data_IF_791924973469
#
_entry.id   IF_791924973469
#
_cell.length_a   1.000
_cell.length_b   1.000
_cell.length_c   1.000
_cell.angle_alpha   90.00
_cell.angle_beta   90.00
_cell.angle_gamma   90.00
#
_symmetry.space_group_name_H-M   'P 1'
#
loop_
_entity.id
_entity.type
_entity.pdbx_description
1 polymer ?
#
# COMPACT_ATOMS: atom_id res chain seq x y z
N UNK A 1 -72.39 -2.77 45.79
CA UNK A 1 -71.41 -3.14 46.00
C UNK A 1 -70.94 -3.92 44.88
N UNK A 2 -69.71 -4.21 43.66
CA UNK A 2 -68.74 -2.98 43.85
C UNK A 2 -68.18 -2.68 42.42
N UNK A 3 -67.44 -2.09 42.66
CA UNK A 3 -66.70 -1.48 41.26
C UNK A 3 -65.26 -2.01 40.54
N UNK A 4 -65.12 -2.73 39.34
CA UNK A 4 -63.94 -2.23 38.74
C UNK A 4 -63.55 -2.43 37.82
N UNK A 5 -63.03 -1.08 37.00
CA UNK A 5 -62.50 -1.30 35.79
C UNK A 5 -61.51 -1.85 35.48
N UNK A 6 -60.81 -2.06 34.82
CA UNK A 6 -59.19 -2.03 33.64
C UNK A 6 -59.30 -2.73 32.47
N UNK A 7 -58.97 -1.88 31.88
CA UNK A 7 -58.66 -1.92 30.29
C UNK A 7 -57.23 -2.50 30.15
N UNK A 8 -57.35 -3.70 29.42
CA UNK A 8 -55.38 -3.27 28.96
C UNK A 8 -55.25 -3.96 27.64
N UNK A 9 -54.76 -3.18 26.56
CA UNK A 9 -54.54 -3.35 25.23
C UNK A 9 -52.88 -3.93 25.68
N UNK A 10 -52.94 -5.29 25.07
CA UNK A 10 -51.43 -5.79 24.76
C UNK A 10 -51.43 -5.48 23.36
N UNK A 11 -50.59 -4.93 22.92
CA UNK A 11 -49.73 -4.29 22.18
C UNK A 11 -47.99 -5.46 22.12
N UNK A 12 -48.31 -6.11 21.22
CA UNK A 12 -47.24 -7.48 21.10
C UNK A 12 -46.38 -5.99 20.21
N UNK A 13 -45.24 -5.69 21.35
CA UNK A 13 -44.14 -5.23 20.80
C UNK A 13 -43.25 -6.04 20.70
N UNK A 14 -43.47 -6.59 19.13
CA UNK A 14 -42.10 -6.96 18.63
C UNK A 14 -41.29 -6.40 18.31
N UNK A 15 -40.29 -6.13 19.13
CA UNK A 15 -38.82 -5.26 19.36
C UNK A 15 -38.35 -6.18 18.41
N UNK A 16 -38.37 -5.72 16.98
CA UNK A 16 -37.62 -6.34 15.69
C UNK A 16 -35.85 -5.52 16.23
N UNK A 17 -35.06 -6.30 17.01
CA UNK A 17 -33.74 -5.49 17.11
C UNK A 17 -33.50 -5.23 16.12
N UNK A 18 -33.55 -3.95 15.10
CA UNK A 18 -32.51 -2.84 14.21
C UNK A 18 -30.91 -3.91 14.22
N UNK A 19 -30.87 -4.74 13.76
CA UNK A 19 -29.30 -5.05 13.57
C UNK A 19 -28.88 -3.91 12.49
N UNK A 20 -27.77 -3.24 12.96
CA UNK A 20 -27.36 -2.39 12.37
C UNK A 20 -27.27 -2.90 11.16
N UNK A 21 -27.22 -2.95 10.33
CA UNK A 21 -27.08 -3.20 8.53
C UNK A 21 -25.67 -2.58 8.05
N UNK A 22 -24.67 -2.83 8.52
CA UNK A 22 -23.15 -1.91 8.01
C UNK A 22 -23.57 -2.50 6.84
N UNK A 23 -23.15 -1.46 5.81
CA UNK A 23 -22.72 -1.59 4.37
C UNK A 23 -20.88 -2.22 4.24
N UNK A 24 -20.76 -3.61 3.37
CA UNK A 24 -19.47 -3.93 2.92
C UNK A 24 -18.66 -2.53 2.44
N UNK A 25 -17.16 -2.25 3.01
CA UNK A 25 -16.33 -1.67 2.07
C UNK A 25 -15.77 -2.45 0.78
N UNK A 26 -15.53 -1.35 0.02
CA UNK A 26 -14.75 -2.23 -0.96
C UNK A 26 -13.88 -0.97 -1.34
N UNK A 27 -12.73 -1.95 -1.75
CA UNK A 27 -10.83 -1.47 -1.84
C UNK A 27 -10.19 -2.22 -3.08
N UNK A 28 -9.80 -1.32 -3.69
CA UNK A 28 -8.76 -1.80 -5.01
C UNK A 28 -7.59 -1.78 -4.94
N UNK A 29 -7.17 -2.79 -5.44
CA UNK A 29 -5.69 -3.29 -5.41
C UNK A 29 -5.01 -3.41 -6.81
N UNK A 30 -3.98 -2.67 -7.10
CA UNK A 30 -3.28 -2.82 -7.85
C UNK A 30 -2.51 -3.91 -7.91
N UNK A 31 -1.72 -5.12 -8.86
CA UNK A 31 -1.06 -5.60 -8.47
C UNK A 31 0.38 -5.36 -9.98
N UNK A 32 1.25 -5.73 -9.95
CA UNK A 32 2.14 -5.31 -11.14
C UNK A 32 3.19 -6.73 -10.97
N UNK A 33 3.65 -7.54 -11.83
CA UNK A 33 4.70 -7.79 -12.13
C UNK A 33 5.17 -7.91 -13.02
N UNK A 34 7.13 -8.42 -13.07
CA UNK A 34 8.24 -7.79 -14.07
C UNK A 34 8.26 -9.60 -15.09
N UNK A 35 8.44 -9.03 -16.07
CA UNK A 35 8.83 -9.71 -17.31
C UNK A 35 10.03 -10.58 -17.32
N UNK A 36 10.64 -11.68 -17.92
CA UNK A 36 12.11 -12.11 -17.89
C UNK A 36 12.37 -10.87 -18.36
N UNK A 37 14.22 -11.36 -17.86
CA UNK A 37 15.17 -9.66 -17.85
C UNK A 37 16.55 -10.74 -18.05
N UNK A 38 17.20 -11.97 -17.62
CA UNK A 38 18.27 -12.49 -18.15
C UNK A 38 17.70 -14.02 -18.77
N UNK A 39 18.99 -14.34 -19.39
CA UNK A 39 18.65 -15.81 -19.75
C UNK A 39 18.53 -16.88 -18.68
N UNK A 40 19.22 -17.17 -17.72
CA UNK A 40 18.94 -17.77 -16.61
C UNK A 40 17.67 -17.91 -16.07
N UNK A 41 16.85 -16.58 -16.08
CA UNK A 41 15.78 -16.47 -15.49
C UNK A 41 14.64 -16.37 -16.72
N UNK A 42 14.40 -17.28 -17.23
CA UNK A 42 13.16 -17.01 -18.83
C UNK A 42 12.40 -16.77 -18.25
N UNK A 43 11.64 -17.09 -16.73
CA UNK A 43 10.46 -17.10 -16.65
C UNK A 43 10.53 -16.14 -15.17
N UNK A 44 9.71 -15.29 -14.97
CA UNK A 44 10.10 -14.23 -13.69
C UNK A 44 8.34 -15.13 -13.04
N UNK A 45 8.75 -15.24 -11.77
CA UNK A 45 7.77 -15.69 -11.04
C UNK A 45 7.09 -14.36 -10.12
N UNK A 46 7.59 -12.95 -10.38
CA UNK A 46 6.55 -12.44 -9.83
C UNK A 46 5.67 -11.58 -10.66
N UNK A 47 5.35 -12.03 -12.21
CA UNK A 47 4.41 -12.28 -12.87
C UNK A 47 3.59 -13.42 -12.99
N UNK A 48 4.47 -14.77 -12.90
CA UNK A 48 3.51 -16.47 -12.96
C UNK A 48 2.71 -15.71 -11.25
N UNK A 49 3.18 -15.43 -10.10
CA UNK A 49 2.48 -14.81 -8.98
C UNK A 49 1.77 -14.40 -8.92
N UNK A 50 1.45 -12.89 -9.29
CA UNK A 50 0.76 -11.65 -10.17
C UNK A 50 -0.37 -12.30 -10.48
N UNK A 51 -0.33 -13.17 -11.95
CA UNK A 51 -1.37 -13.61 -12.95
C UNK A 51 -2.30 -15.07 -12.08
N UNK A 52 -1.69 -15.46 -11.51
CA UNK A 52 -2.32 -16.30 -10.41
C UNK A 52 -3.19 -15.78 -9.48
N UNK A 53 -3.74 -14.68 -9.46
CA UNK A 53 -4.35 -14.08 -8.14
C UNK A 53 -5.95 -14.01 -8.74
N UNK A 54 -6.65 -14.55 -7.37
CA UNK A 54 -8.20 -14.02 -8.03
C UNK A 54 -8.35 -13.01 -8.02
N UNK A 55 -9.55 -12.63 -8.74
CA UNK A 55 -9.89 -10.97 -8.83
C UNK A 55 -10.68 -10.61 -7.52
N UNK A 56 -10.80 -11.19 -6.39
CA UNK A 56 -11.67 -10.73 -5.56
C UNK A 56 -11.49 -11.41 -4.03
N UNK A 57 -11.03 -10.55 -3.45
CA UNK A 57 -10.95 -11.03 -1.82
C UNK A 57 -11.98 -10.60 -0.75
N UNK A 58 -12.49 -11.58 0.29
CA UNK A 58 -13.16 -10.84 0.86
C UNK A 58 -13.14 -11.13 2.50
N UNK A 59 -12.76 -10.21 3.43
CA UNK A 59 -12.30 -9.95 4.15
C UNK A 59 -13.73 -10.13 5.69
N UNK A 60 -13.43 -10.90 6.50
CA UNK A 60 -14.56 -10.84 7.60
C UNK A 60 -14.97 -9.52 7.81
N UNK A 61 -15.99 -9.31 8.63
CA UNK A 61 -16.14 -8.02 9.87
C UNK A 61 -15.13 -7.94 10.72
N UNK A 62 -14.20 -6.39 11.32
CA UNK A 62 -13.65 -5.87 11.61
C UNK A 62 -14.33 -5.40 12.98
N UNK A 63 -13.56 -4.63 13.94
CA UNK A 63 -13.97 -3.35 14.28
C UNK A 63 -14.06 -2.22 13.83
N UNK A 64 -13.27 -2.41 12.52
CA UNK A 64 -13.35 -0.61 11.56
C UNK A 64 -13.78 -1.64 10.19
N UNK A 65 -13.96 -2.26 10.23
CA UNK A 65 -15.38 -2.61 8.77
C UNK A 65 -16.35 -3.59 9.51
N UNK A 66 -17.09 -3.36 10.27
CA UNK A 66 -18.39 -4.11 10.57
C UNK A 66 -19.02 -5.08 9.10
N UNK A 67 -19.12 -4.33 8.46
CA UNK A 67 -19.65 -5.08 7.19
C UNK A 67 -18.74 -5.68 6.54
N UNK A 68 -17.97 -6.41 6.87
CA UNK A 68 -16.41 -6.54 6.48
C UNK A 68 -15.71 -5.57 4.95
N UNK A 69 -14.79 -6.35 4.49
CA UNK A 69 -14.21 -5.78 3.36
C UNK A 69 -14.31 -6.40 2.08
N UNK A 70 -14.79 -5.97 1.18
CA UNK A 70 -14.27 -6.49 -0.10
C UNK A 70 -12.89 -5.80 -0.80
N UNK A 71 -12.33 -6.63 -1.47
CA UNK A 71 -10.84 -6.06 -2.02
C UNK A 71 -10.84 -6.90 -3.36
N UNK A 72 -10.79 -5.36 -4.63
CA UNK A 72 -10.85 -5.76 -5.68
C UNK A 72 -9.75 -5.73 -6.23
N UNK A 73 -9.05 -7.07 -6.57
CA UNK A 73 -7.50 -7.15 -6.83
C UNK A 73 -7.63 -7.13 -8.58
N UNK A 74 -6.66 -6.18 -9.03
CA UNK A 74 -7.01 -6.05 -10.63
C UNK A 74 -5.47 -6.36 -10.75
N UNK A 75 -5.06 -7.06 -12.08
CA UNK A 75 -3.44 -7.54 -12.13
C UNK A 75 -3.47 -6.90 -13.59
N UNK A 76 -2.19 -5.79 -13.40
CA UNK A 76 -1.77 -5.10 -14.30
C UNK A 76 -1.95 -6.31 -15.77
N UNK A 77 -2.43 -6.09 -17.19
CA UNK A 77 -2.67 -7.10 -18.19
C UNK A 77 -1.33 -8.07 -18.65
N UNK A 78 -0.37 -7.05 -18.70
CA UNK A 78 0.70 -8.07 -18.85
C UNK A 78 1.85 -7.81 -17.96
N UNK A 79 3.50 -8.78 -18.16
CA UNK A 79 4.17 -8.87 -17.32
C UNK A 79 4.64 -7.40 -17.98
N UNK A 80 5.11 -6.35 -16.40
CA UNK A 80 6.18 -4.94 -17.14
C UNK A 80 7.59 -5.46 -17.28
N UNK A 81 7.97 -4.83 -18.48
CA UNK A 81 9.43 -5.52 -18.95
C UNK A 81 10.47 -4.85 -18.25
N UNK A 82 11.50 -5.20 -18.07
CA UNK A 82 12.69 -5.05 -17.34
C UNK A 82 13.04 -3.55 -17.96
N UNK A 83 12.52 -2.93 -18.42
CA UNK A 83 12.96 -2.02 -19.37
C UNK A 83 12.72 -0.28 -18.39
N UNK A 84 13.75 0.72 -17.89
CA UNK A 84 13.54 2.31 -17.38
C UNK A 84 12.50 2.62 -18.22
N UNK A 85 12.44 2.70 -19.93
CA UNK A 85 11.43 3.65 -20.48
C UNK A 85 10.50 3.28 -20.20
N UNK A 86 9.64 1.80 -19.99
CA UNK A 86 8.51 1.04 -19.98
C UNK A 86 7.98 1.94 -18.61
N UNK A 87 8.57 1.48 -17.64
CA UNK A 87 7.95 1.69 -16.05
C UNK A 87 7.79 3.54 -16.38
N UNK A 88 8.62 3.98 -17.01
CA UNK A 88 8.04 5.78 -17.04
C UNK A 88 6.72 5.85 -17.58
N UNK A 89 6.72 5.17 -18.53
CA UNK A 89 5.26 4.99 -19.74
C UNK A 89 4.64 4.43 -18.72
N UNK A 90 4.36 3.44 -18.00
CA UNK A 90 3.41 2.86 -17.46
C UNK A 90 2.64 3.63 -16.26
N UNK A 91 3.53 3.60 -15.48
CA UNK A 91 3.17 3.94 -13.81
C UNK A 91 2.55 5.20 -14.05
N UNK A 92 2.84 6.59 -14.97
CA UNK A 92 1.00 7.38 -15.17
C UNK A 92 -0.42 6.56 -15.01
N UNK A 93 -0.46 5.37 -16.13
CA UNK A 93 -2.32 4.81 -16.64
C UNK A 93 -2.03 4.30 -15.19
N UNK A 94 -1.02 3.28 -14.21
CA UNK A 94 -1.49 2.44 -13.28
C UNK A 94 -2.23 3.62 -12.20
N UNK A 95 -1.97 4.65 -12.24
CA UNK A 95 -2.45 5.41 -10.82
C UNK A 95 -3.70 6.76 -11.63
N UNK A 96 -3.77 7.01 -12.48
CA UNK A 96 -4.94 7.64 -13.25
C UNK A 96 -5.84 6.44 -13.50
N UNK A 97 -5.88 5.27 -13.19
CA UNK A 97 -7.09 4.59 -13.47
C UNK A 97 -7.72 4.93 -14.72
N UNK A 98 -8.64 3.71 -15.16
CA UNK A 98 -9.06 3.16 -16.11
C UNK A 98 -10.74 3.10 -16.38
N UNK A 99 -11.83 3.63 -17.17
CA UNK A 99 -13.58 2.83 -17.01
C UNK A 99 -13.92 3.28 -15.76
N UNK A 100 -13.31 4.25 -14.95
CA UNK A 100 -14.26 4.80 -13.68
C UNK A 100 -13.55 3.72 -12.58
N UNK A 101 -12.59 2.87 -13.17
CA UNK A 101 -11.80 2.14 -11.44
C UNK A 101 -10.19 3.05 -11.71
N UNK A 102 -9.89 2.82 -10.61
CA UNK A 102 -8.71 3.47 -9.54
C UNK A 102 -8.07 2.45 -8.59
N UNK A 103 -6.67 2.56 -8.06
CA UNK A 103 -6.51 2.02 -7.33
C UNK A 103 -6.94 2.65 -6.59
N UNK A 104 -6.48 2.28 -5.36
CA UNK A 104 -6.24 2.72 -3.66
C UNK A 104 -5.26 2.73 -2.91
N UNK A 105 -4.83 0.96 -3.30
CA UNK A 105 -3.33 0.66 -3.27
C UNK A 105 -2.93 0.29 -4.50
N UNK A 106 -1.70 0.04 -4.39
CA UNK A 106 -0.77 -0.37 -5.40
C UNK A 106 0.36 -1.84 -4.75
N UNK A 107 0.66 -2.89 -5.35
CA UNK A 107 1.81 -3.76 -4.51
C UNK A 107 2.54 -4.01 -6.27
N UNK A 108 3.83 -3.55 -5.99
CA UNK A 108 4.59 -4.08 -7.00
C UNK A 108 5.30 -5.72 -6.59
N UNK A 109 5.40 -6.53 -7.57
CA UNK A 109 6.44 -7.56 -7.17
C UNK A 109 7.26 -7.80 -8.08
N UNK A 110 8.54 -8.32 -7.55
CA UNK A 110 9.81 -7.94 -8.07
C UNK A 110 10.69 -9.55 -7.57
N UNK A 111 11.71 -10.08 -8.56
CA UNK A 111 12.00 -11.73 -8.12
C UNK A 111 13.75 -10.85 -7.42
N UNK A 112 13.50 -11.15 -6.62
CA UNK A 112 15.22 -11.05 -5.36
C UNK A 112 15.93 -12.25 -5.86
N UNK A 113 17.06 -12.52 -7.26
CA UNK A 113 18.13 -13.38 -7.13
C UNK A 113 18.86 -13.60 -5.76
N UNK A 114 18.79 -15.01 -5.68
CA UNK A 114 19.51 -15.34 -4.52
C UNK A 114 18.54 -15.84 -3.34
N UNK A 115 17.67 -14.86 -2.85
CA UNK A 115 16.84 -14.58 -1.57
C UNK A 115 15.31 -15.76 -1.62
N UNK A 116 15.76 -16.52 -0.54
CA UNK A 116 15.24 -17.74 0.25
C UNK A 116 13.61 -17.12 0.80
N UNK A 117 13.65 -15.88 1.04
CA UNK A 117 12.22 -15.55 1.96
C UNK A 117 11.62 -13.90 0.91
N UNK A 118 10.80 -13.35 1.58
CA UNK A 118 10.09 -12.92 0.95
C UNK A 118 9.98 -11.48 1.58
N UNK A 119 10.00 -10.19 1.25
CA UNK A 119 10.35 -8.97 1.76
C UNK A 119 9.52 -7.90 1.33
N UNK A 120 9.01 -6.54 2.13
CA UNK A 120 8.34 -5.75 2.18
C UNK A 120 9.23 -4.25 1.74
N UNK A 121 8.67 -3.57 0.97
CA UNK A 121 10.32 -2.79 0.81
C UNK A 121 9.14 -1.50 2.02
N UNK A 122 10.79 -0.76 2.30
CA UNK A 122 10.41 0.56 2.91
C UNK A 122 10.63 1.75 2.35
N UNK A 123 11.37 1.84 1.53
CA UNK A 123 11.82 3.13 0.64
C UNK A 123 12.29 2.88 -0.55
N UNK A 124 12.39 3.68 -1.35
CA UNK A 124 12.90 3.60 -2.63
C UNK A 124 13.53 5.20 -3.15
N UNK A 125 14.69 4.83 -3.61
CA UNK A 125 15.85 6.06 -3.77
C UNK A 125 15.71 6.44 -5.45
N UNK A 126 15.78 7.34 -5.71
CA UNK A 126 15.41 8.48 -7.07
C UNK A 126 16.98 8.13 -7.46
N UNK A 127 18.07 7.75 -7.04
CA UNK A 127 19.24 7.72 -7.29
C UNK A 127 20.14 6.69 -7.25
N UNK A 128 21.95 6.20 -7.63
CA UNK A 128 22.21 5.55 -7.30
C UNK A 128 22.16 4.46 -8.98
N UNK A 129 21.54 4.48 -9.90
CA UNK A 129 21.38 3.30 -10.72
C UNK A 129 22.62 3.52 -11.59
N UNK A 130 23.07 2.30 -11.40
CA UNK A 130 24.28 1.82 -12.67
C UNK A 130 24.68 0.39 -13.15
N UNK A 131 23.27 -0.01 -13.20
CA UNK A 131 22.97 -1.57 -14.06
C UNK A 131 22.09 -0.80 -15.07
N UNK A 132 22.66 -1.07 -16.13
CA UNK A 132 21.39 -0.96 -17.65
C UNK A 132 20.31 -2.27 -17.48
N UNK A 133 19.43 -1.81 -18.29
CA UNK A 133 18.10 -2.39 -17.90
C UNK A 133 18.33 -3.63 -19.37
N UNK A 134 17.22 -4.63 -19.61
CA UNK A 134 17.39 -5.67 -20.44
C UNK A 134 17.81 -4.44 -22.18
N UNK A 135 17.67 -3.71 -22.41
CA UNK A 135 18.53 -3.32 -23.23
C UNK A 135 19.65 -2.34 -23.24
N UNK A 136 20.12 -2.10 -22.24
CA UNK A 136 21.52 -1.57 -21.85
C UNK A 136 21.10 -0.38 -21.19
N UNK A 137 19.76 0.05 -21.03
CA UNK A 137 19.66 1.24 -20.67
C UNK A 137 19.68 1.95 -19.19
N UNK A 138 20.39 2.95 -19.11
CA UNK A 138 19.87 3.82 -17.98
C UNK A 138 19.05 4.67 -17.51
N UNK A 139 18.47 4.71 -16.51
CA UNK A 139 17.36 5.83 -16.11
C UNK A 139 17.96 7.28 -15.99
N UNK A 140 16.87 8.13 -17.01
CA UNK A 140 17.07 9.65 -16.94
C UNK A 140 17.50 10.26 -15.07
N UNK A 141 18.32 9.45 -14.37
CA UNK A 141 18.31 9.91 -12.55
C UNK A 141 20.02 11.02 -12.63
N UNK A 142 20.67 11.61 -13.47
CA UNK A 142 21.76 12.31 -13.71
C UNK A 142 21.72 13.39 -12.87
N UNK A 143 22.52 13.51 -11.87
CA UNK A 143 22.31 14.85 -10.78
C UNK A 143 21.16 14.84 -9.73
N UNK A 144 20.50 14.31 -9.33
CA UNK A 144 19.78 13.47 -8.30
C UNK A 144 20.01 12.45 -7.28
N UNK A 145 20.55 13.14 -6.54
CA UNK A 145 21.39 12.62 -4.86
C UNK A 145 20.03 13.01 -3.84
N UNK A 146 20.12 11.66 -2.93
CA UNK A 146 19.40 11.52 -1.60
C UNK A 146 18.16 11.48 -1.40
N UNK A 147 17.38 11.92 -2.63
CA UNK A 147 15.77 11.63 -2.72
C UNK A 147 15.58 10.17 -2.42
N UNK A 148 15.14 9.94 -1.42
CA UNK A 148 14.40 8.73 -1.02
C UNK A 148 12.57 8.93 -0.07
N UNK A 149 12.15 7.69 -0.92
CA UNK A 149 10.95 8.32 -0.68
C UNK A 149 9.95 6.82 -0.17
N UNK A 150 8.93 6.94 0.99
CA UNK A 150 8.29 6.14 1.17
C UNK A 150 7.04 5.76 1.35
N UNK A 151 6.75 4.05 1.54
CA UNK A 151 4.88 4.44 1.68
C UNK A 151 4.92 4.60 2.81
N UNK A 152 3.20 5.35 2.69
CA UNK A 152 2.62 5.69 4.12
C UNK A 152 2.12 5.06 4.90
N UNK A 153 1.99 3.94 4.65
CA UNK A 153 1.98 2.97 5.75
C UNK A 153 3.47 2.38 6.32
N UNK A 154 3.37 2.43 7.61
CA UNK A 154 4.81 1.94 8.57
C UNK A 154 4.99 0.21 7.96
N UNK A 155 5.77 -0.05 7.12
CA UNK A 155 6.25 -1.50 6.86
C UNK A 155 6.21 -2.81 8.15
N UNK A 156 6.53 -1.88 9.14
CA UNK A 156 7.00 -3.30 9.92
C UNK A 156 5.73 -3.14 10.43
N UNK A 157 4.55 -2.34 10.66
CA UNK A 157 3.38 -3.08 11.41
C UNK A 157 2.66 -4.03 10.61
N UNK A 158 2.77 -3.42 8.69
CA UNK A 158 2.42 -4.41 7.83
C UNK A 158 3.31 -6.38 8.05
N UNK A 159 4.13 -6.27 8.52
CA UNK A 159 4.76 -7.01 8.24
C UNK A 159 4.55 -8.09 9.75
N UNK A 160 4.50 -7.46 10.69
CA UNK A 160 3.91 -8.30 11.93
C UNK A 160 2.62 -8.52 12.40
N UNK A 161 1.68 -8.17 11.33
CA UNK A 161 0.52 -8.59 10.93
C UNK A 161 0.35 -9.65 9.96
N UNK A 162 1.43 -9.62 8.87
CA UNK A 162 1.61 -10.41 7.35
C UNK A 162 2.01 -12.06 7.56
N UNK A 163 3.31 -11.92 9.09
CA UNK A 163 3.62 -13.10 9.58
C UNK A 163 2.73 -14.31 9.86
N UNK A 164 1.28 -13.30 10.50
CA UNK A 164 0.29 -14.51 10.82
C UNK A 164 -0.60 -15.33 9.76
N UNK A 165 0.06 -14.75 8.36
CA UNK A 165 -1.11 -14.72 7.53
C UNK A 165 -0.76 -15.66 6.07
N UNK A 166 0.72 -16.13 6.37
CA UNK A 166 1.63 -16.67 5.12
C UNK A 166 1.93 -18.01 5.44
N UNK A 167 1.30 -19.00 6.41
CA UNK A 167 1.40 -20.52 6.15
C UNK A 167 2.90 -20.77 6.31
N UNK A 168 3.56 -19.63 7.45
CA UNK A 168 5.37 -20.36 7.49
C UNK A 168 5.87 -19.67 6.94
N UNK A 169 5.70 -19.43 5.75
CA UNK A 169 6.72 -18.86 4.77
C UNK A 169 7.67 -17.22 5.61
N UNK A 170 8.86 -17.13 4.97
CA UNK A 170 9.98 -16.26 5.50
C UNK A 170 9.57 -14.73 5.50
N UNK A 171 9.09 -13.94 5.93
CA UNK A 171 8.31 -12.72 5.30
C UNK A 171 9.09 -11.58 6.65
N UNK A 172 9.96 -10.34 5.75
CA UNK A 172 10.76 -9.40 6.29
C UNK A 172 10.31 -8.18 5.59
N UNK A 173 10.75 -7.07 6.14
CA UNK A 173 11.00 -5.59 5.83
C UNK A 173 12.55 -5.50 5.14
N UNK A 174 12.76 -4.96 4.94
CA UNK A 174 13.95 -4.58 3.65
C UNK A 174 13.88 -3.05 3.31
N UNK A 175 15.28 -2.18 3.59
CA UNK A 175 15.32 -0.97 3.38
C UNK A 175 15.91 -0.87 1.78
N UNK A 176 16.21 -1.71 0.96
CA UNK A 176 17.11 -1.50 -0.50
C UNK A 176 16.31 -2.76 -1.23
N UNK A 177 15.67 -2.16 -2.50
CA UNK A 177 15.28 -2.74 -3.38
C UNK A 177 16.16 -3.20 -4.72
N UNK A 178 17.79 -2.49 -4.24
CA UNK A 178 18.77 -3.27 -5.17
C UNK A 178 19.02 -2.07 -6.49
N UNK A 179 18.74 -1.03 -6.37
CA UNK A 179 19.14 0.54 -7.26
C UNK A 179 18.96 -0.24 -8.96
N UNK A 180 17.62 -1.12 -9.06
CA UNK A 180 17.39 -1.41 -10.40
C UNK A 180 16.14 -1.49 -10.77
N UNK A 181 14.86 -1.80 -11.59
CA UNK A 181 13.88 -1.78 -11.83
C UNK A 181 12.95 -2.09 -11.12
N UNK A 182 13.06 -2.93 -9.66
CA UNK A 182 12.20 -2.54 -8.64
C UNK A 182 12.05 -0.98 -8.00
N UNK A 183 13.07 -0.94 -7.38
CA UNK A 183 13.66 0.41 -6.48
C UNK A 183 12.81 1.39 -7.67
N UNK A 184 13.49 1.34 -8.72
CA UNK A 184 12.51 2.24 -9.19
C UNK A 184 11.12 2.88 -10.33
N UNK A 185 10.34 1.37 -9.90
CA UNK A 185 9.04 1.59 -9.99
C UNK A 185 8.30 1.94 -8.71
N UNK A 186 9.01 1.28 -7.51
CA UNK A 186 8.48 1.61 -6.49
C UNK A 186 8.35 3.44 -6.42
N UNK A 187 9.90 4.11 -6.71
CA UNK A 187 9.93 5.60 -6.66
C UNK A 187 9.16 5.88 -7.25
N UNK A 188 9.27 5.77 -9.00
CA UNK A 188 8.11 6.13 -9.87
C UNK A 188 7.21 6.43 -9.45
N UNK A 189 6.10 5.13 -8.70
CA UNK A 189 5.05 5.40 -8.15
C UNK A 189 4.97 6.23 -6.91
N UNK A 190 5.51 6.18 -6.05
CA UNK A 190 5.63 6.86 -5.19
C UNK A 190 5.60 8.25 -5.20
N UNK A 191 6.25 8.94 -6.22
CA UNK A 191 6.95 10.06 -6.62
C UNK A 191 5.62 10.55 -7.31
N UNK A 192 5.31 9.63 -8.44
CA UNK A 192 4.04 9.98 -8.85
C UNK A 192 2.61 10.32 -7.98
N UNK A 193 2.17 9.59 -6.81
CA UNK A 193 1.15 10.11 -5.96
C UNK A 193 1.42 10.97 -4.75
N UNK A 194 2.70 11.55 -5.35
CA UNK A 194 3.19 12.75 -3.72
C UNK A 194 2.15 14.14 -4.18
N UNK A 195 1.62 14.37 -2.86
CA UNK A 195 0.75 15.60 -2.97
C UNK A 195 -0.68 15.30 -3.49
N UNK A 196 -1.25 14.22 -3.56
CA UNK A 196 -1.88 13.76 -3.61
C UNK A 196 -2.86 13.18 -2.84
N UNK A 197 -4.22 12.68 -3.08
CA UNK A 197 -4.69 11.97 -2.14
C UNK A 197 -4.72 10.09 -1.92
N UNK A 198 -3.66 9.74 -2.75
CA UNK A 198 -3.49 8.63 -2.64
C UNK A 198 -1.55 8.52 -2.24
N UNK A 199 -1.14 9.64 -1.80
CA UNK A 199 0.07 10.04 -1.52
C UNK A 199 1.12 8.79 -0.67
N UNK A 200 1.79 8.11 -1.18
CA UNK A 200 2.53 6.81 0.01
C UNK A 200 1.61 5.49 -0.56
N UNK A 201 0.27 5.46 -1.27
CA UNK A 201 -0.22 4.13 -1.52
C UNK A 201 0.56 3.22 -2.27
N UNK A 202 1.21 2.96 -2.15
CA UNK A 202 2.42 2.30 -3.17
C UNK A 202 3.40 1.25 -2.07
N UNK A 203 3.22 -0.14 -2.69
CA UNK A 203 4.58 -0.73 -1.89
C UNK A 203 5.02 -2.16 -2.94
N UNK A 204 6.36 -2.28 -2.79
CA UNK A 204 7.28 -2.94 -3.44
C UNK A 204 7.50 -4.64 -2.22
N UNK A 205 6.73 -5.86 -3.01
CA UNK A 205 7.43 -6.79 -2.44
C UNK A 205 8.18 -7.76 -3.15
N UNK A 206 9.70 -8.07 -2.63
CA UNK A 206 10.30 -9.07 -3.00
C UNK A 206 10.18 -10.00 -3.28
N UNK A 207 10.38 -11.29 -4.09
CA UNK A 207 9.65 -12.75 -4.10
C UNK A 207 11.21 -13.72 -4.53
N UNK A 208 11.50 -14.93 -3.57
CA UNK A 208 12.51 -15.63 -4.36
C UNK A 208 12.56 -16.20 -5.54
N UNK A 209 13.12 -16.66 -6.30
CA UNK A 209 13.75 -16.77 -7.46
C UNK A 209 12.42 -18.37 -8.15
N UNK A 210 12.13 -18.76 -7.06
CA UNK A 210 11.32 -20.45 -7.53
C UNK A 210 10.10 -20.05 -8.32
N UNK A 211 10.18 -21.02 -9.58
CA UNK A 211 9.13 -20.88 -10.40
C UNK A 211 8.52 -22.27 -10.87
N UNK A 212 8.21 -23.23 -9.72
CA UNK A 212 7.89 -24.46 -10.11
C UNK A 212 6.39 -24.24 -9.09
N UNK A 213 5.39 -24.87 -9.76
CA UNK A 213 3.86 -24.91 -9.15
C UNK A 213 3.85 -24.53 -7.97
N UNK A 214 4.34 -25.32 -6.99
CA UNK A 214 4.83 -25.35 -5.46
C UNK A 214 5.18 -24.14 -5.26
N UNK A 215 6.21 -23.14 -5.36
CA UNK A 215 6.65 -21.89 -5.57
C UNK A 215 5.28 -20.84 -5.91
N UNK A 216 4.85 -20.84 -7.18
CA UNK A 216 3.66 -19.92 -7.19
C UNK A 216 2.78 -19.98 -6.78
N UNK A 217 2.15 -21.14 -6.34
CA UNK A 217 1.18 -21.29 -4.82
C UNK A 217 1.63 -20.48 -3.82
N UNK A 218 2.68 -20.98 -3.22
CA UNK A 218 3.22 -20.28 -2.15
C UNK A 218 3.21 -18.75 -1.94
N UNK A 219 4.24 -18.25 -3.02
CA UNK A 219 3.99 -16.78 -3.22
C UNK A 219 2.74 -15.90 -3.66
N UNK A 220 1.36 -17.07 -4.05
CA UNK A 220 0.01 -16.44 -4.29
C UNK A 220 -0.33 -16.80 -2.87
N UNK A 221 -0.45 -17.63 -1.90
CA UNK A 221 -0.65 -17.20 -0.64
C UNK A 221 -0.08 -16.06 0.17
N UNK A 222 1.42 -15.93 0.08
CA UNK A 222 1.90 -14.75 0.73
C UNK A 222 1.61 -13.48 -0.06
N UNK A 223 1.27 -13.25 -1.16
CA UNK A 223 0.45 -12.16 -1.87
C UNK A 223 -0.89 -11.96 -0.97
N UNK A 224 -2.02 -12.74 -1.21
CA UNK A 224 -3.10 -12.59 -0.28
C UNK A 224 -3.10 -12.45 0.84
N UNK A 225 -2.23 -12.63 1.76
CA UNK A 225 -1.67 -12.48 3.20
C UNK A 225 -1.40 -11.32 3.16
N UNK A 226 -0.56 -10.60 2.38
CA UNK A 226 -0.21 -8.95 2.37
C UNK A 226 -1.24 -8.11 2.09
N UNK A 227 -1.76 -8.45 1.29
CA UNK A 227 -2.96 -7.73 1.01
C UNK A 227 -4.27 -7.61 1.78
N UNK A 228 -4.26 -8.83 2.84
CA UNK A 228 -4.95 -8.39 4.19
C UNK A 228 -4.49 -7.63 4.82
N UNK A 229 -2.81 -8.05 5.15
CA UNK A 229 -2.24 -6.73 6.20
C UNK A 229 -2.42 -5.19 5.69
N UNK A 230 -2.36 -5.07 4.84
CA UNK A 230 -2.62 -3.73 4.00
C UNK A 230 -3.80 -3.29 4.32
N UNK A 231 -4.84 -4.26 4.21
CA UNK A 231 -5.98 -3.57 4.34
C UNK A 231 -6.34 -3.21 5.91
N UNK A 232 -5.89 -4.40 6.61
CA UNK A 232 -5.70 -4.08 8.13
C UNK A 232 -5.16 -2.53 8.34
N UNK A 233 -3.73 -2.59 8.27
CA UNK A 233 -3.43 -1.56 8.63
C UNK A 233 -3.38 -0.16 8.01
N UNK A 234 -3.52 0.09 6.63
CA UNK A 234 -3.91 0.67 6.01
C UNK A 234 -4.68 1.38 5.52
N UNK A 235 -5.55 0.84 5.66
CA UNK A 235 -7.14 1.05 5.31
C UNK A 235 -8.34 1.34 6.14
N UNK A 236 -7.99 0.46 7.11
CA UNK A 236 -8.94 0.09 8.64
C UNK A 236 -8.28 1.62 9.32
N UNK A 237 -6.96 2.01 9.14
CA UNK A 237 -6.22 2.92 9.89
C UNK A 237 -6.52 4.35 9.89
N UNK A 238 -7.23 4.68 8.38
CA UNK A 238 -7.14 6.28 8.28
C UNK A 238 -8.98 6.87 8.88
N UNK A 239 -9.57 5.82 9.84
CA UNK A 239 -10.96 6.26 10.39
C UNK A 239 -10.41 7.09 11.80
N UNK A 240 -9.03 7.75 12.26
CA UNK A 240 -8.99 8.13 12.98
C UNK A 240 -8.77 9.31 12.66
N UNK A 241 -9.64 10.44 12.80
CA UNK A 241 -9.62 12.02 12.86
C UNK A 241 -10.04 12.15 12.11
N UNK A 242 -11.59 12.19 11.79
CA UNK A 242 -12.62 12.93 11.56
C UNK A 242 -13.06 13.14 12.50
N UNK A 243 -12.51 13.81 13.68
CA UNK A 243 -13.42 13.53 15.08
C UNK A 243 -12.78 15.16 15.61
N UNK A 244 -12.73 16.84 15.62
CA UNK A 244 -12.43 17.16 16.71
C UNK A 244 -12.05 18.50 15.98
N UNK A 245 -13.11 19.71 15.73
CA UNK A 245 -13.22 20.89 15.78
C UNK A 245 -11.97 21.29 16.98
N UNK A 246 -11.11 21.95 16.68
CA UNK A 246 -10.03 22.96 17.42
C UNK A 246 -9.46 24.21 16.71
N UNK A 247 -9.77 24.99 17.56
CA UNK A 247 -9.53 26.12 17.14
C UNK A 247 -7.91 26.62 16.98
N UNK A 248 -7.76 27.22 15.72
CA UNK A 248 -6.10 27.61 15.26
C UNK A 248 -6.06 29.02 16.01
N UNK A 249 -5.10 28.53 17.21
CA UNK A 249 -4.32 29.41 17.93
C UNK A 249 -2.85 29.80 17.18
N UNK A 250 -3.06 31.14 16.96
CA UNK A 250 -2.01 31.79 16.36
C UNK A 250 -1.29 32.18 17.36
N UNK A 251 -0.05 31.58 17.06
CA UNK A 251 1.76 31.82 17.97
C UNK A 251 1.73 33.27 17.62
N UNK A 252 1.55 34.55 18.43
CA UNK A 252 2.31 35.90 18.09
C UNK A 252 3.49 35.58 18.59
N UNK A 253 4.33 35.30 17.81
CA UNK A 253 6.02 36.18 18.31
C UNK A 253 5.99 37.14 19.11
N UNK A 254 6.85 37.08 20.14
CA UNK A 254 7.20 37.94 21.42
C UNK A 254 8.61 38.59 21.16
N UNK A 255 8.53 39.75 20.32
CA UNK A 255 10.20 40.32 20.11
C UNK A 255 10.34 41.17 21.97
N UNK A 256 10.97 40.58 22.23
CA UNK A 256 11.97 40.91 23.37
C UNK A 256 12.40 41.63 23.13
N UNK A 257 12.21 43.23 23.79
CA UNK A 257 13.44 44.60 23.64
C UNK A 257 14.49 44.36 24.54
N UNK A 258 15.49 44.91 23.93
CA UNK A 258 16.46 45.72 25.25
C UNK A 258 17.28 46.47 24.50
N UNK A 259 16.83 48.13 24.54
CA UNK A 259 18.11 48.83 24.19
C UNK A 259 18.53 49.38 25.41
N UNK A 260 19.93 49.25 25.34
CA UNK A 260 20.70 50.33 25.89
C UNK A 260 21.44 51.22 25.55
N UNK A 261 20.94 52.39 25.69
CA UNK A 261 22.10 53.52 24.79
C UNK A 261 23.07 54.25 26.07
N UNK A 262 24.19 54.60 25.59
CA UNK A 262 24.87 55.60 25.78
C UNK A 262 26.16 55.66 25.23
N UNK A 263 26.44 56.61 23.98
CA UNK A 263 27.04 57.86 24.20
C UNK A 263 28.50 57.30 24.84
N UNK A 264 29.85 58.29 23.89
CA UNK A 264 30.60 59.34 23.57
C UNK A 264 31.55 58.73 23.16
N UNK A 265 32.30 59.28 22.03
CA UNK A 265 32.35 60.83 21.07
C UNK A 265 33.54 61.33 20.44
N UNK A 266 33.49 62.61 20.28
CA UNK A 266 33.87 62.97 19.16
C UNK A 266 34.02 62.92 17.45
#
# INVERSE_FOLDING_TARGET
MGDNSASSSGSADTSTSDAAHHPEQEINVLITGFGPFKAQYPINPSWEIARSLPSTLRLPPSPRAPGGTKVNLRVHPRAIRVAYAVVESVVPGLWEGEDGWRPDWGVHIGMAAGREFYCLEKRAAGFGYAVGDVEGCLPEKSGVVGEVLEPAIVVEDVVGVWKGRVGGADVRASEDAGRYLCEYILHESLGFLRGGEREGKCLFLHVPAGVKEVDVERGRRVVLGLVEAVVEVGWEGEVRERGGGGEKVAVKGFVGGGSVRERVGL
#
